data_IF_194840224262
#
_entry.id   IF_194840224262
#
_cell.length_a   1.000
_cell.length_b   1.000
_cell.length_c   1.000
_cell.angle_alpha   90.00
_cell.angle_beta   90.00
_cell.angle_gamma   90.00
#
_symmetry.space_group_name_H-M   'P 1'
#
loop_
_entity.id
_entity.type
_entity.pdbx_description
1 polymer ?
#
# COMPACT_ATOMS: atom_id res chain seq x y z
N UNK A 1 -2.06 -2.00 -23.10
CA UNK A 1 -1.27 -1.33 -21.65
C UNK A 1 -1.71 -2.11 -20.83
N UNK A 2 -0.80 -2.69 -19.59
CA UNK A 2 -0.70 -3.73 -19.13
C UNK A 2 0.35 -3.68 -17.72
N UNK A 3 -0.29 -3.85 -16.64
CA UNK A 3 0.56 -2.98 -15.35
C UNK A 3 1.52 -4.24 -15.00
N UNK A 4 2.81 -3.92 -14.37
CA UNK A 4 3.85 -4.57 -14.13
C UNK A 4 3.69 -4.99 -12.91
N UNK A 5 4.16 -6.16 -12.17
CA UNK A 5 3.70 -6.42 -11.07
C UNK A 5 3.30 -7.82 -10.70
N UNK A 6 3.09 -8.45 -9.43
CA UNK A 6 2.16 -9.47 -9.21
C UNK A 6 0.56 -8.82 -9.57
N UNK A 7 -0.20 -9.48 -9.77
CA UNK A 7 -1.46 -9.15 -10.29
C UNK A 7 -2.13 -10.12 -10.26
N UNK A 8 -3.72 -10.51 -9.33
CA UNK A 8 -4.54 -10.55 -9.58
C UNK A 8 -5.19 -11.56 -10.79
N UNK A 9 -5.54 -13.06 -10.40
CA UNK A 9 -6.05 -14.06 -11.34
C UNK A 9 -7.13 -13.13 -12.28
N UNK A 10 -7.89 -11.84 -11.95
CA UNK A 10 -8.76 -11.37 -12.64
C UNK A 10 -8.03 -10.82 -13.80
N UNK A 11 -7.20 -9.78 -13.07
CA UNK A 11 -6.64 -9.02 -14.60
C UNK A 11 -5.83 -9.53 -14.98
N UNK A 12 -5.37 -10.78 -14.52
CA UNK A 12 -4.55 -11.86 -15.82
C UNK A 12 -5.41 -12.08 -16.90
N UNK A 13 -6.69 -12.62 -16.74
CA UNK A 13 -7.81 -12.92 -17.44
C UNK A 13 -8.57 -12.05 -18.62
N UNK A 14 -8.14 -10.62 -17.63
CA UNK A 14 -8.69 -9.49 -18.40
C UNK A 14 -7.45 -9.38 -19.78
N UNK A 15 -5.86 -9.26 -19.05
CA UNK A 15 -5.17 -9.22 -19.75
C UNK A 15 -5.22 -10.08 -21.18
N UNK A 16 -5.34 -11.14 -20.77
CA UNK A 16 -5.10 -12.17 -21.99
C UNK A 16 -6.35 -12.38 -23.09
N UNK A 17 -7.52 -11.21 -22.60
CA UNK A 17 -8.86 -11.21 -23.37
C UNK A 17 -8.25 -10.05 -24.47
N UNK A 18 -7.60 -8.84 -23.41
CA UNK A 18 -7.38 -7.89 -24.09
C UNK A 18 -6.67 -7.57 -25.31
N UNK A 19 -5.56 -8.46 -24.98
CA UNK A 19 -4.09 -8.10 -26.26
C UNK A 19 -4.41 -9.19 -27.23
N UNK A 20 -5.59 -9.99 -27.48
CA UNK A 20 -5.75 -9.95 -29.20
C UNK A 20 -6.84 -8.81 -29.67
N UNK A 21 -7.25 -8.46 -28.91
CA UNK A 21 -8.42 -7.50 -29.73
C UNK A 21 -8.01 -6.06 -30.73
N UNK A 22 -6.76 -5.72 -30.58
CA UNK A 22 -6.52 -4.79 -31.43
C UNK A 22 -5.51 -5.19 -32.89
N UNK A 23 -5.05 -6.33 -32.95
CA UNK A 23 -4.49 -6.79 -34.11
C UNK A 23 -5.97 -7.24 -34.95
N UNK A 24 -7.08 -8.14 -34.41
CA UNK A 24 -8.11 -8.52 -35.35
C UNK A 24 -8.99 -7.30 -35.71
N UNK A 25 -8.94 -6.27 -34.46
CA UNK A 25 -9.73 -4.37 -35.58
C UNK A 25 -8.71 -4.29 -36.51
N UNK A 26 -7.43 -4.26 -36.94
CA UNK A 26 -6.68 -4.26 -38.48
C UNK A 26 -7.37 -4.67 -39.34
N UNK A 27 -7.93 -6.28 -39.44
CA UNK A 27 -8.16 -7.40 -40.26
C UNK A 27 -9.11 -6.07 -41.37
N UNK A 28 -8.40 -5.99 -42.58
CA UNK A 28 -9.15 -5.48 -44.18
C UNK A 28 -8.39 -4.02 -43.98
N UNK A 29 -7.94 -3.39 -43.04
CA UNK A 29 -7.27 -1.85 -42.52
C UNK A 29 -6.22 -2.09 -43.25
N UNK A 30 -5.72 -1.10 -44.17
CA UNK A 30 -4.01 -1.34 -44.68
C UNK A 30 -3.49 -0.66 -44.28
N UNK A 31 -2.04 -0.01 -43.60
CA UNK A 31 -1.39 0.84 -42.81
C UNK A 31 -1.09 1.64 -43.72
N UNK A 32 -0.71 3.01 -43.24
CA UNK A 32 -0.99 3.99 -44.04
C UNK A 32 0.71 4.25 -44.37
N UNK A 33 1.73 3.47 -43.94
CA UNK A 33 3.17 3.36 -44.17
C UNK A 33 3.79 2.32 -43.97
N UNK A 34 5.27 1.77 -44.53
CA UNK A 34 5.78 1.16 -44.17
C UNK A 34 6.27 0.49 -42.54
N UNK A 35 6.44 -0.21 -42.41
CA UNK A 35 6.65 -0.76 -41.01
C UNK A 35 7.77 0.07 -40.64
N UNK A 36 8.01 0.49 -39.15
CA UNK A 36 8.97 1.25 -39.10
C UNK A 36 9.64 0.07 -37.35
N UNK A 37 11.13 0.66 -37.74
CA UNK A 37 12.09 -0.32 -37.24
C UNK A 37 12.92 0.89 -36.04
N UNK A 38 12.75 0.47 -34.95
CA UNK A 38 13.10 1.62 -33.70
C UNK A 38 14.02 1.39 -33.16
N UNK A 39 15.47 1.63 -32.64
CA UNK A 39 16.34 1.13 -31.94
C UNK A 39 15.70 1.48 -30.25
N UNK A 40 16.88 0.77 -29.41
CA UNK A 40 16.27 1.34 -27.90
C UNK A 40 16.24 3.09 -27.67
N UNK A 41 15.29 3.27 -26.94
CA UNK A 41 14.53 4.72 -26.99
C UNK A 41 14.40 5.30 -25.42
N UNK A 42 14.64 6.19 -24.85
CA UNK A 42 13.99 6.75 -23.61
C UNK A 42 12.47 7.53 -23.60
N UNK A 43 12.36 7.90 -24.75
CA UNK A 43 11.04 8.21 -25.33
C UNK A 43 10.43 8.08 -26.62
N UNK A 44 9.59 7.21 -26.89
CA UNK A 44 9.30 6.34 -28.27
C UNK A 44 8.47 7.45 -28.92
N UNK A 45 7.58 8.12 -27.74
CA UNK A 45 6.05 8.84 -28.10
C UNK A 45 7.36 10.71 -29.09
N UNK A 46 8.15 10.42 -28.92
CA UNK A 46 9.07 11.97 -29.25
C UNK A 46 9.53 11.63 -30.84
N UNK A 47 9.33 9.97 -31.12
CA UNK A 47 9.95 9.63 -32.80
C UNK A 47 8.40 9.62 -33.64
N UNK A 48 7.14 9.41 -32.65
CA UNK A 48 6.19 9.08 -33.26
C UNK A 48 5.42 10.23 -33.70
N UNK A 49 4.41 9.69 -34.84
CA UNK A 49 3.60 11.21 -35.02
C UNK A 49 2.23 11.38 -34.12
N UNK A 50 1.99 12.32 -34.21
CA UNK A 50 0.40 12.49 -32.75
C UNK A 50 -0.56 12.04 -33.60
N UNK A 51 -1.09 12.03 -34.77
CA UNK A 51 -1.82 11.64 -35.60
C UNK A 51 -2.34 10.63 -36.19
N UNK A 52 -1.21 9.38 -35.70
CA UNK A 52 -0.90 8.31 -35.89
C UNK A 52 -1.50 6.86 -34.98
N UNK A 53 -1.37 5.63 -35.01
CA UNK A 53 -1.50 4.76 -34.02
C UNK A 53 -0.45 3.51 -34.56
N UNK A 54 -0.32 2.87 -33.56
CA UNK A 54 0.97 1.90 -34.02
C UNK A 54 0.62 1.02 -33.86
N UNK A 55 0.70 -0.59 -34.86
CA UNK A 55 0.82 -1.56 -33.64
C UNK A 55 2.02 -1.97 -33.95
N UNK A 56 2.26 -2.76 -32.48
CA UNK A 56 3.34 -3.10 -31.98
C UNK A 56 3.46 -4.69 -32.68
N UNK A 57 4.41 -4.60 -33.59
CA UNK A 57 4.76 -5.94 -33.80
C UNK A 57 5.88 -6.81 -33.80
N UNK A 58 6.59 -6.40 -32.99
CA UNK A 58 8.27 -6.87 -32.55
C UNK A 58 8.45 -6.01 -31.27
N UNK A 59 8.88 -6.41 -30.05
CA UNK A 59 9.68 -5.87 -29.01
C UNK A 59 8.60 -5.83 -27.69
N UNK A 60 9.11 -5.33 -26.72
CA UNK A 60 8.26 -4.66 -25.34
C UNK A 60 8.72 -2.99 -24.60
N UNK A 61 7.22 -2.39 -24.65
CA UNK A 61 7.67 -1.14 -24.24
C UNK A 61 7.29 -1.00 -23.12
N UNK A 62 7.94 0.12 -22.17
CA UNK A 62 7.30 -0.30 -20.47
C UNK A 62 7.42 1.13 -20.81
N UNK A 63 6.13 1.69 -20.01
CA UNK A 63 5.10 3.30 -19.98
C UNK A 63 5.89 3.21 -18.33
N UNK A 64 6.22 4.55 -18.28
CA UNK A 64 6.51 5.49 -16.88
C UNK A 64 5.65 6.39 -16.73
N UNK A 65 5.49 6.58 -15.89
CA UNK A 65 4.67 7.78 -15.24
C UNK A 65 5.71 8.75 -13.92
N UNK A 66 6.11 9.53 -14.28
CA UNK A 66 7.03 10.29 -13.32
C UNK A 66 8.58 8.85 -13.03
N UNK A 67 8.87 8.84 -12.01
CA UNK A 67 9.77 7.63 -12.00
C UNK A 67 9.42 7.10 -12.30
N UNK A 68 8.48 6.07 -11.95
CA UNK A 68 7.82 5.11 -11.52
C UNK A 68 7.45 3.81 -13.18
N UNK A 69 8.10 2.91 -13.17
CA UNK A 69 7.39 1.83 -14.20
C UNK A 69 6.46 1.64 -13.76
N UNK A 70 5.26 0.95 -14.33
CA UNK A 70 3.63 1.44 -14.21
C UNK A 70 3.14 -0.12 -15.26
N UNK A 71 3.67 0.33 -16.92
CA UNK A 71 3.02 -0.33 -18.05
C UNK A 71 3.69 -0.89 -18.95
N UNK A 72 3.25 -1.91 -19.59
CA UNK A 72 4.20 -2.23 -20.52
C UNK A 72 3.21 -2.53 -21.45
N UNK A 73 3.98 -2.42 -22.93
CA UNK A 73 3.08 -2.99 -24.23
C UNK A 73 4.25 -3.83 -24.89
N UNK A 74 3.07 -5.42 -25.89
CA UNK A 74 4.24 -6.23 -25.68
C UNK A 74 3.52 -6.42 -27.53
N UNK A 75 3.94 -6.97 -28.04
CA UNK A 75 3.71 -7.96 -29.49
C UNK A 75 2.28 -7.61 -29.66
N UNK A 76 1.04 -7.31 -31.05
CA UNK A 76 -0.24 -7.12 -31.08
C UNK A 76 -0.67 -5.99 -30.41
N UNK A 77 -0.23 -5.22 -29.51
CA UNK A 77 -0.70 -4.03 -28.77
C UNK A 77 -0.77 -2.84 -29.25
N UNK A 78 -1.69 -1.73 -29.80
CA UNK A 78 -1.86 -0.35 -29.89
C UNK A 78 -0.58 0.28 -28.99
N UNK A 79 -0.13 1.18 -29.93
CA UNK A 79 0.43 2.48 -29.30
C UNK A 79 0.13 3.90 -29.64
N UNK A 80 -0.35 4.94 -28.94
CA UNK A 80 -1.17 5.96 -29.51
C UNK A 80 -2.60 5.94 -29.36
N UNK A 81 -3.13 5.00 -28.86
CA UNK A 81 -4.63 5.00 -28.52
C UNK A 81 -5.14 6.25 -27.42
N UNK A 82 -4.52 6.28 -26.56
CA UNK A 82 -4.55 6.91 -24.89
C UNK A 82 -3.47 8.27 -24.87
N UNK A 83 -3.14 9.00 -26.59
CA UNK A 83 -2.82 10.19 -27.01
C UNK A 83 -3.85 11.01 -26.17
N UNK A 84 -2.91 12.41 -24.99
CA UNK A 84 -4.02 13.09 -25.08
C UNK A 84 -3.28 14.07 -24.19
N UNK A 85 -3.40 15.72 -23.77
CA UNK A 85 -2.66 16.03 -23.31
C UNK A 85 -2.67 16.16 -21.89
N UNK A 86 -3.58 15.20 -21.09
CA UNK A 86 -3.81 15.05 -19.65
C UNK A 86 -2.30 13.93 -19.27
N UNK A 87 -1.76 13.42 -20.61
CA UNK A 87 -0.58 12.20 -20.41
C UNK A 87 1.21 13.12 -20.17
N UNK A 88 1.15 14.69 -19.98
CA UNK A 88 2.63 15.32 -20.14
C UNK A 88 3.60 14.56 -19.25
N UNK A 89 3.15 13.84 -18.24
CA UNK A 89 4.13 13.28 -17.46
C UNK A 89 4.81 11.62 -17.74
N UNK A 90 4.13 11.23 -18.75
CA UNK A 90 4.39 9.82 -19.27
C UNK A 90 5.21 9.61 -20.00
N UNK A 91 6.22 8.45 -20.17
CA UNK A 91 7.25 8.32 -21.21
C UNK A 91 7.18 6.75 -21.37
N UNK A 92 7.49 6.42 -22.51
CA UNK A 92 7.53 4.79 -23.05
C UNK A 92 8.89 4.88 -23.48
N UNK A 93 9.67 3.88 -22.99
CA UNK A 93 10.77 3.58 -23.20
C UNK A 93 10.96 2.44 -23.62
N UNK A 94 12.05 2.11 -24.46
CA UNK A 94 12.25 0.53 -24.71
C UNK A 94 13.57 0.57 -25.32
N UNK A 95 13.84 -1.10 -24.54
CA UNK A 95 15.80 -1.29 -23.42
C UNK A 95 15.87 -1.68 -24.85
N UNK A 96 15.51 -2.41 -25.87
CA UNK A 96 15.23 -3.08 -27.05
C UNK A 96 15.51 -2.61 -28.43
N UNK A 97 15.71 -3.24 -29.57
CA UNK A 97 14.95 -2.95 -30.87
C UNK A 97 13.42 -3.21 -30.89
N UNK A 98 12.30 -2.02 -31.32
CA UNK A 98 11.19 -2.55 -31.44
C UNK A 98 10.79 -2.44 -33.02
N UNK A 99 9.82 -3.28 -33.40
CA UNK A 99 9.15 -2.99 -34.75
C UNK A 99 7.38 -2.71 -34.70
N UNK A 100 7.17 -1.59 -35.26
CA UNK A 100 6.01 -0.55 -35.27
C UNK A 100 5.45 -0.45 -36.62
N UNK A 101 4.22 -0.74 -36.39
CA UNK A 101 3.39 -0.25 -38.26
C UNK A 101 2.12 0.72 -38.01
N UNK A 102 2.81 1.91 -38.84
CA UNK A 102 1.53 2.95 -38.49
C UNK A 102 0.14 2.82 -39.44
N UNK A 103 -0.45 3.52 -38.66
CA UNK A 103 -2.04 3.53 -39.32
C UNK A 103 -2.61 4.61 -38.63
N UNK A 104 -3.58 6.01 -39.89
CA UNK A 104 -3.88 6.73 -39.29
C UNK A 104 -4.97 6.68 -38.70
N UNK A 105 -5.00 7.36 -37.71
CA UNK A 105 -5.83 7.40 -36.44
C UNK A 105 -7.50 7.67 -37.19
N UNK A 106 -7.53 8.41 -37.66
CA UNK A 106 -9.22 8.66 -38.39
C UNK A 106 -9.28 7.76 -39.08
N UNK A 107 -8.38 7.14 -39.65
CA UNK A 107 -8.69 5.59 -40.57
C UNK A 107 -9.51 4.38 -39.73
N UNK A 108 -8.60 3.98 -38.51
CA UNK A 108 -8.43 3.30 -37.97
C UNK A 108 -10.39 3.37 -37.03
N UNK A 109 -10.27 4.85 -36.83
CA UNK A 109 -11.63 5.15 -35.92
C UNK A 109 -12.79 4.69 -36.99
N UNK A 110 -12.98 5.39 -37.97
CA UNK A 110 -14.08 5.14 -39.11
C UNK A 110 -14.29 3.89 -38.98
N UNK A 111 -12.81 2.70 -39.72
CA UNK A 111 -13.27 1.34 -39.74
C UNK A 111 -13.50 0.31 -38.54
N UNK A 112 -13.05 0.85 -36.84
CA UNK A 112 -13.57 0.87 -36.06
C UNK A 112 -15.43 0.54 -35.81
N UNK A 113 -15.89 1.83 -35.46
CA UNK A 113 -17.03 2.10 -36.01
C UNK A 113 -17.72 2.09 -37.38
N UNK A 114 -17.68 1.72 -38.37
CA UNK A 114 -18.04 1.13 -39.16
C UNK A 114 -19.04 -0.01 -38.86
N UNK A 115 -18.62 -1.38 -38.00
CA UNK A 115 -18.93 -2.07 -37.88
C UNK A 115 -19.85 -2.16 -36.28
N UNK A 116 -20.55 -2.53 -35.91
CA UNK A 116 -21.40 -3.25 -34.85
C UNK A 116 -20.51 -3.50 -33.95
N UNK A 117 -19.89 -4.73 -34.38
CA UNK A 117 -18.92 -5.68 -33.64
C UNK A 117 -17.92 -5.34 -33.41
N UNK A 118 -17.28 -4.66 -34.04
CA UNK A 118 -15.94 -4.11 -33.61
C UNK A 118 -16.11 -2.41 -32.93
N UNK A 119 -17.16 -1.84 -32.82
CA UNK A 119 -17.29 -0.70 -32.40
C UNK A 119 -17.87 -1.30 -30.62
N UNK A 120 -18.52 -2.50 -30.63
CA UNK A 120 -18.58 -3.25 -29.10
C UNK A 120 -17.22 -3.54 -28.79
N UNK A 121 -16.91 -4.26 -29.13
CA UNK A 121 -15.18 -4.84 -29.16
C UNK A 121 -14.41 -4.03 -28.24
N UNK A 122 -14.26 -2.29 -29.15
CA UNK A 122 -13.56 -1.10 -28.86
C UNK A 122 -13.82 -0.58 -27.53
N UNK A 123 -15.59 -0.59 -27.46
CA UNK A 123 -16.06 -0.10 -25.64
C UNK A 123 -15.54 -1.36 -24.62
N UNK A 124 -15.80 -2.75 -25.18
CA UNK A 124 -15.78 -3.79 -24.24
C UNK A 124 -13.68 -3.18 -23.87
N UNK A 125 -13.13 -2.86 -24.62
CA UNK A 125 -11.88 -2.69 -24.42
C UNK A 125 -11.40 -1.91 -23.59
N UNK A 126 -11.96 -0.93 -23.60
CA UNK A 126 -12.05 0.75 -23.30
C UNK A 126 -12.29 0.56 -22.02
N UNK A 127 -13.25 -0.21 -21.46
CA UNK A 127 -13.94 -0.64 -20.36
C UNK A 127 -12.97 -1.70 -19.33
N UNK A 128 -12.49 -2.94 -19.92
CA UNK A 128 -11.43 -3.88 -19.10
C UNK A 128 -10.18 -3.00 -19.09
N UNK A 129 -9.23 -1.90 -20.07
CA UNK A 129 -8.42 -1.21 -19.41
C UNK A 129 -8.85 -0.35 -18.18
N UNK A 130 -10.13 0.33 -18.27
CA UNK A 130 -10.74 1.04 -16.75
C UNK A 130 -10.61 -0.02 -15.55
N UNK A 131 -10.80 -1.07 -15.87
CA UNK A 131 -11.24 -2.02 -14.47
C UNK A 131 -9.54 -2.58 -14.49
N UNK A 132 -8.89 -2.60 -14.80
CA UNK A 132 -7.24 -3.43 -15.31
C UNK A 132 -7.09 -1.84 -13.94
N UNK A 133 -7.06 -0.43 -14.56
CA UNK A 133 -6.65 0.80 -13.84
C UNK A 133 -7.13 0.58 -12.12
N UNK A 134 -8.32 0.21 -12.39
CA UNK A 134 -9.20 0.48 -10.96
C UNK A 134 -8.56 -0.86 -10.18
N UNK A 135 -8.32 -2.15 -10.61
CA UNK A 135 -7.55 -3.04 -9.61
C UNK A 135 -6.12 -2.44 -9.15
N UNK A 136 -5.31 -1.89 -10.29
CA UNK A 136 -4.13 -1.30 -9.84
C UNK A 136 -4.20 -0.77 -8.84
N UNK A 137 -5.11 0.81 -9.05
CA UNK A 137 -5.86 1.64 -7.68
C UNK A 137 -5.88 0.40 -6.25
N UNK A 138 -6.90 -0.16 -6.83
CA UNK A 138 -7.26 -1.22 -5.07
C UNK A 138 -5.61 -2.00 -4.49
N UNK A 139 -5.07 -2.39 -5.79
CA UNK A 139 -3.88 -2.94 -4.83
C UNK A 139 -2.54 -1.66 -4.58
N UNK A 140 -2.50 -1.15 -5.29
CA UNK A 140 -1.88 0.16 -4.80
C UNK A 140 -1.94 1.53 -4.03
N UNK A 141 -3.20 1.44 -3.55
CA UNK A 141 -3.59 2.03 -2.41
C UNK A 141 -3.97 1.48 -1.02
N UNK A 142 -3.21 2.23 -0.53
CA UNK A 142 -3.27 1.24 1.00
C UNK A 142 -4.91 1.89 1.41
N UNK A 143 -5.31 0.20 2.34
CA UNK A 143 -6.51 -0.02 2.89
C UNK A 143 -6.75 1.42 3.56
N UNK A 144 -7.52 2.38 3.19
CA UNK A 144 -7.81 3.29 4.04
C UNK A 144 -8.74 2.80 4.87
N UNK A 145 -7.96 2.50 6.26
CA UNK A 145 -9.06 3.10 7.45
C UNK A 145 -9.96 4.17 7.65
N UNK A 146 -10.81 4.67 6.68
CA UNK A 146 -11.49 5.75 6.85
C UNK A 146 -12.49 5.96 7.57
N UNK A 147 -11.89 6.57 8.60
CA UNK A 147 -13.36 7.21 9.77
C UNK A 147 -13.18 8.61 9.23
N UNK A 148 -14.75 9.07 9.12
CA UNK A 148 -15.00 10.03 8.15
C UNK A 148 -14.29 11.48 8.71
N UNK A 149 -14.03 11.55 10.20
CA UNK A 149 -13.68 13.12 11.05
C UNK A 149 -12.11 12.64 11.72
N UNK A 150 -11.41 11.31 11.25
CA UNK A 150 -10.34 10.85 12.30
C UNK A 150 -10.58 10.59 13.75
N UNK A 151 -11.74 10.43 13.90
CA UNK A 151 -12.25 9.63 15.12
C UNK A 151 -13.30 8.50 14.76
N UNK A 152 -12.84 7.66 15.63
CA UNK A 152 -14.02 6.52 15.24
C UNK A 152 -14.24 6.28 17.52
N UNK A 153 -15.54 5.78 17.15
CA UNK A 153 -16.07 4.99 18.48
C UNK A 153 -16.15 3.79 18.44
N UNK A 154 -15.29 3.19 19.63
CA UNK A 154 -15.47 1.61 19.78
C UNK A 154 -15.85 1.06 21.11
N UNK A 155 -16.56 -0.34 20.87
CA UNK A 155 -17.23 -0.67 21.88
C UNK A 155 -16.11 -1.54 22.87
N UNK A 156 -16.17 -2.06 23.99
CA UNK A 156 -15.68 -2.82 25.15
C UNK A 156 -15.27 -3.91 24.51
N UNK A 157 -13.84 -4.24 24.15
CA UNK A 157 -13.39 -5.36 23.77
C UNK A 157 -12.86 -5.34 22.13
N UNK A 158 -13.20 -4.32 22.01
CA UNK A 158 -12.81 -4.37 20.23
C UNK A 158 -11.33 -4.26 20.28
N UNK A 159 -10.70 -4.85 19.57
CA UNK A 159 -9.30 -4.34 18.83
C UNK A 159 -8.75 -3.43 18.08
N UNK A 160 -7.53 -2.92 18.75
CA UNK A 160 -7.76 -1.07 17.98
C UNK A 160 -6.04 -1.61 17.27
N UNK A 161 -5.37 -2.40 17.70
CA UNK A 161 -4.29 -2.84 17.20
C UNK A 161 -3.83 -4.11 17.52
N UNK A 162 -3.09 -5.13 16.36
CA UNK A 162 -2.53 -6.65 16.21
C UNK A 162 -1.10 -6.53 16.42
N UNK A 163 -0.84 -7.18 17.67
CA UNK A 163 0.73 -7.29 17.47
C UNK A 163 1.36 -7.62 15.79
N UNK A 164 2.15 -8.01 15.62
CA UNK A 164 2.83 -7.96 14.01
C UNK A 164 2.34 -7.67 13.09
N UNK A 165 1.63 -7.03 13.06
CA UNK A 165 0.88 -5.75 12.19
C UNK A 165 1.59 -4.49 11.31
N UNK A 166 1.75 -4.55 10.58
CA UNK A 166 2.26 -3.11 9.94
C UNK A 166 1.71 -1.83 10.46
N UNK A 167 2.44 -1.02 10.22
CA UNK A 167 2.12 0.64 11.05
C UNK A 167 2.04 1.61 10.10
N UNK A 168 0.50 2.30 9.90
CA UNK A 168 0.05 2.79 8.67
C UNK A 168 -0.92 3.93 9.50
N UNK A 169 -0.99 4.22 10.69
CA UNK A 169 -1.47 5.25 11.78
C UNK A 169 -1.03 5.16 13.04
N UNK A 170 -1.09 6.34 13.74
CA UNK A 170 -0.88 6.35 15.20
C UNK A 170 -2.55 6.44 15.78
N UNK A 171 -2.52 6.30 16.70
CA UNK A 171 -4.17 6.40 17.89
C UNK A 171 -3.78 7.44 18.84
N UNK A 172 -4.94 7.49 19.27
CA UNK A 172 -4.91 8.91 20.66
C UNK A 172 -6.08 8.48 21.08
N UNK A 173 -6.35 8.20 22.58
CA UNK A 173 -7.41 7.85 23.43
C UNK A 173 -8.10 9.32 23.26
N UNK A 174 -9.08 9.79 23.19
CA UNK A 174 -10.03 11.04 23.35
C UNK A 174 -11.16 10.74 24.62
N UNK A 175 -11.58 9.72 24.48
CA UNK A 175 -12.88 8.91 25.73
C UNK A 175 -12.23 7.89 25.63
N UNK A 176 -12.97 7.40 27.13
CA UNK A 176 -12.41 6.27 27.46
C UNK A 176 -10.64 5.27 27.83
N UNK A 177 -11.01 4.04 28.13
CA UNK A 177 -9.34 3.29 28.09
C UNK A 177 -9.98 2.02 27.44
N UNK A 178 -8.12 1.73 27.04
CA UNK A 178 -7.92 0.99 26.10
C UNK A 178 -6.46 0.03 27.10
N UNK A 179 -6.09 -1.29 26.86
CA UNK A 179 -5.20 -2.12 27.68
C UNK A 179 -4.48 -2.36 26.42
N UNK A 180 -3.00 -2.85 26.67
CA UNK A 180 -1.93 -3.35 26.15
C UNK A 180 -1.36 -4.74 26.26
N UNK A 181 -1.40 -5.55 25.44
CA UNK A 181 -0.92 -6.84 25.23
C UNK A 181 0.23 -7.26 24.59
N UNK A 182 1.02 -8.30 25.10
CA UNK A 182 2.34 -9.23 24.46
C UNK A 182 1.94 -10.19 24.29
N UNK A 183 1.81 -10.86 23.79
CA UNK A 183 2.10 -12.52 23.86
C UNK A 183 0.51 -12.90 24.56
N UNK A 184 -0.30 -12.37 24.77
CA UNK A 184 -1.25 -12.28 25.40
C UNK A 184 -1.14 -11.85 27.13
N UNK A 185 -0.35 -11.13 27.22
CA UNK A 185 -0.30 -11.27 28.69
C UNK A 185 0.07 -9.49 28.78
N UNK A 186 -0.71 -8.47 29.92
CA UNK A 186 -0.98 -7.85 29.77
C UNK A 186 0.24 -6.80 30.38
N UNK A 187 0.92 -5.37 29.66
CA UNK A 187 1.86 -5.26 29.30
C UNK A 187 2.19 -3.78 29.62
N UNK A 188 0.75 -3.42 29.51
CA UNK A 188 0.21 -1.85 30.12
C UNK A 188 -0.97 -1.36 30.29
N UNK A 189 -1.43 -0.22 30.87
CA UNK A 189 -2.61 0.79 30.53
C UNK A 189 -2.50 1.77 28.99
N UNK A 190 -3.55 2.06 28.74
CA UNK A 190 -3.49 3.13 27.37
C UNK A 190 -4.87 4.34 27.76
N UNK A 191 -4.44 5.38 29.27
CA UNK A 191 -5.67 5.99 29.46
C UNK A 191 -5.51 7.06 28.26
N UNK A 192 -6.94 7.96 28.56
CA UNK A 192 -7.05 9.13 27.72
C UNK A 192 -6.07 9.92 27.54
N UNK A 193 -5.80 10.83 26.34
CA UNK A 193 -5.38 11.49 25.58
C UNK A 193 -3.80 10.92 25.51
N UNK A 194 -3.63 9.61 25.55
CA UNK A 194 -2.58 9.28 25.39
C UNK A 194 -2.31 8.80 24.08
N UNK A 195 -1.35 8.98 23.69
CA UNK A 195 -0.58 8.72 22.23
C UNK A 195 -0.32 7.23 22.22
N UNK A 196 -1.03 6.41 20.92
CA UNK A 196 -0.13 5.03 21.01
C UNK A 196 0.04 4.46 19.75
N UNK A 197 0.68 3.22 19.65
CA UNK A 197 1.02 2.82 17.95
C UNK A 197 2.57 3.58 17.46
N UNK A 198 2.62 4.57 18.18
CA UNK A 198 3.44 5.55 17.82
C UNK A 198 4.73 4.49 17.40
N UNK A 199 5.63 3.97 17.96
CA UNK A 199 6.80 3.39 18.55
C UNK A 199 6.88 2.34 16.49
N UNK A 200 6.17 1.86 16.18
CA UNK A 200 6.18 1.35 15.13
C UNK A 200 6.26 2.27 13.69
N UNK A 201 5.76 3.09 13.88
CA UNK A 201 5.82 4.34 12.92
C UNK A 201 7.00 5.30 12.45
N UNK A 202 8.30 5.35 13.74
CA UNK A 202 9.24 5.71 14.12
C UNK A 202 10.50 4.82 13.85
N UNK A 203 10.01 3.24 14.09
CA UNK A 203 11.11 2.46 13.79
C UNK A 203 11.20 1.57 12.78
N UNK A 204 9.95 2.01 12.02
CA UNK A 204 9.54 0.96 10.97
C UNK A 204 9.45 -0.45 11.17
N UNK A 205 9.30 -0.91 12.98
CA UNK A 205 9.08 -2.58 13.13
C UNK A 205 7.73 -2.94 12.99
N UNK A 206 7.31 -3.56 13.24
CA UNK A 206 5.65 -4.51 13.16
C UNK A 206 5.19 -3.80 14.32
N UNK A 207 3.99 -3.66 14.49
CA UNK A 207 3.66 -3.71 15.79
C UNK A 207 3.96 -4.51 17.23
N UNK A 208 4.21 -4.21 18.09
CA UNK A 208 4.92 -4.56 19.07
C UNK A 208 4.12 -5.10 20.08
N UNK A 209 2.98 -4.76 20.08
CA UNK A 209 1.88 -5.37 21.40
C UNK A 209 0.55 -5.19 20.57
N UNK A 210 -0.52 -5.97 20.92
CA UNK A 210 -2.65 -5.55 20.69
C UNK A 210 -2.22 -4.78 21.37
N UNK A 211 -3.68 -4.16 20.99
CA UNK A 211 -4.55 -3.12 21.61
C UNK A 211 -5.73 -3.45 22.04
N UNK A 212 -6.58 -3.26 23.44
CA UNK A 212 -7.93 -3.74 23.17
C UNK A 212 -8.61 -2.94 23.82
N UNK A 213 -9.73 -2.42 23.47
CA UNK A 213 -10.46 -1.26 24.55
C UNK A 213 -11.13 -2.07 25.53
N UNK A 214 -11.09 -1.11 27.01
CA UNK A 214 -11.29 -1.90 27.97
C UNK A 214 -12.84 -1.33 27.79
N UNK A 215 -13.66 -0.35 28.05
CA UNK A 215 -14.77 0.31 27.58
C UNK A 215 -14.86 0.82 26.56
N UNK A 216 -16.20 0.79 26.39
CA UNK A 216 -16.95 2.20 25.13
C UNK A 216 -15.63 3.43 25.34
N UNK A 217 -15.20 3.29 24.15
CA UNK A 217 -14.08 4.48 24.15
C UNK A 217 -14.51 5.53 22.26
N UNK A 218 -13.41 6.54 22.47
CA UNK A 218 -13.72 7.03 21.07
C UNK A 218 -11.96 8.06 20.87
N UNK A 219 -11.67 6.78 20.06
CA UNK A 219 -10.37 6.94 19.58
C UNK A 219 -9.85 7.78 18.28
N UNK A 220 -9.08 8.81 18.41
CA UNK A 220 -8.41 9.66 17.20
C UNK A 220 -7.50 9.00 16.51
N UNK A 221 -7.16 8.89 14.96
CA UNK A 221 -6.45 8.00 14.21
C UNK A 221 -6.20 8.70 13.11
N UNK A 222 -4.55 9.13 13.25
CA UNK A 222 -3.59 9.80 12.87
C UNK A 222 -2.50 9.18 11.76
N UNK A 223 -2.76 9.47 10.18
CA UNK A 223 -1.78 8.53 9.68
C UNK A 223 -0.54 9.18 9.88
N UNK A 224 0.42 7.89 9.27
CA UNK A 224 1.60 7.95 9.97
C UNK A 224 2.47 9.18 9.24
N UNK A 225 2.36 9.73 7.95
CA UNK A 225 3.13 10.19 7.14
C UNK A 225 2.88 11.63 7.69
N UNK A 226 1.03 12.14 7.94
CA UNK A 226 0.84 13.27 8.92
C UNK A 226 0.94 13.46 10.07
N UNK A 227 1.08 12.40 11.04
CA UNK A 227 1.58 11.97 12.43
C UNK A 227 3.11 12.79 12.48
N UNK A 228 3.85 12.05 11.48
CA UNK A 228 5.62 12.69 11.33
C UNK A 228 6.12 14.04 11.07
N UNK A 229 4.52 14.72 9.73
CA UNK A 229 4.91 16.08 9.70
C UNK A 229 4.53 16.79 11.13
N UNK A 230 3.52 16.74 11.59
CA UNK A 230 2.62 16.73 12.90
C UNK A 230 4.40 17.07 13.90
N UNK A 231 5.14 16.06 14.25
CA UNK A 231 5.98 16.19 15.18
C UNK A 231 7.04 17.16 14.64
N UNK A 232 7.19 17.24 13.84
CA UNK A 232 8.38 17.52 12.70
C UNK A 232 7.75 19.77 13.13
N UNK A 233 6.59 20.01 12.63
CA UNK A 233 5.68 21.03 12.76
C UNK A 233 5.57 21.88 14.40
N UNK A 234 5.52 20.67 14.84
CA UNK A 234 4.94 21.63 16.57
C UNK A 234 5.45 20.51 17.36
N UNK A 235 6.40 21.55 18.24
CA UNK A 235 6.82 20.98 19.27
C UNK A 235 6.39 20.38 20.78
N UNK A 236 5.16 21.01 20.65
CA UNK A 236 4.27 20.51 21.86
C UNK A 236 4.19 18.85 21.71
N UNK A 237 3.48 18.54 20.39
CA UNK A 237 3.45 16.75 20.20
C UNK A 237 4.70 16.46 20.80
N UNK A 238 5.47 16.85 20.12
CA UNK A 238 6.67 15.97 20.65
C UNK A 238 7.22 15.72 22.06
N UNK A 239 7.27 16.86 23.05
CA UNK A 239 6.67 17.04 24.38
C UNK A 239 5.88 15.90 25.03
N UNK A 240 4.83 15.97 24.21
CA UNK A 240 3.66 15.40 24.96
C UNK A 240 4.29 13.31 24.73
N UNK A 241 5.16 13.39 23.44
CA UNK A 241 5.63 11.92 23.74
C UNK A 241 6.78 11.36 24.56
N UNK A 242 7.54 12.30 24.84
CA UNK A 242 8.81 12.56 25.37
C UNK A 242 7.97 11.89 27.01
N UNK A 243 7.69 12.92 27.47
CA UNK A 243 6.23 12.94 28.81
C UNK A 243 5.79 11.19 28.77
N UNK A 244 5.03 10.96 27.57
CA UNK A 244 4.66 9.63 27.92
C UNK A 244 5.75 8.34 28.00
N UNK A 245 6.84 8.47 26.98
CA UNK A 245 7.75 7.83 27.25
C UNK A 245 8.61 7.47 28.74
N UNK A 246 8.93 8.80 28.77
CA UNK A 246 9.04 9.23 30.40
C UNK A 246 8.37 8.25 31.81
N UNK A 247 7.23 8.28 31.38
CA UNK A 247 5.94 7.90 32.35
C UNK A 247 6.35 6.21 32.15
N UNK A 248 6.36 5.89 31.27
CA UNK A 248 6.19 5.00 30.75
C UNK A 248 7.70 4.00 31.17
N UNK A 249 8.64 4.72 31.46
CA UNK A 249 9.87 3.91 31.96
C UNK A 249 10.15 4.26 32.91
N UNK A 250 9.50 4.86 33.61
CA UNK A 250 9.46 5.32 35.07
C UNK A 250 8.40 3.81 36.07
N UNK A 251 7.69 3.35 35.21
CA UNK A 251 6.78 2.89 35.66
C UNK A 251 7.13 1.39 35.38
N UNK A 252 7.66 0.95 34.22
CA UNK A 252 8.41 -0.21 33.81
C UNK A 252 9.81 -0.72 34.87
N UNK A 253 10.43 0.90 35.37
CA UNK A 253 11.31 0.67 36.09
C UNK A 253 10.77 -0.07 37.43
N UNK A 254 9.55 0.45 38.02
CA UNK A 254 9.08 0.52 39.43
C UNK A 254 8.97 -1.26 38.94
N UNK A 255 8.50 -1.74 38.08
CA UNK A 255 8.37 -3.19 37.84
C UNK A 255 9.06 -4.15 38.15
N UNK A 256 10.27 -3.63 37.58
CA UNK A 256 11.67 -4.43 37.53
C UNK A 256 12.13 -4.64 39.09
N UNK A 257 11.70 -2.97 40.00
CA UNK A 257 12.22 -3.50 41.16
C UNK A 257 11.47 -4.14 42.18
N UNK A 258 10.63 -4.10 41.99
CA UNK A 258 9.34 -4.69 42.99
C UNK A 258 9.72 -6.33 42.29
N UNK A 259 10.02 -6.99 41.56
CA UNK A 259 9.98 -8.09 40.82
C UNK A 259 11.39 -8.95 41.68
N UNK A 260 12.64 -7.55 41.70
CA UNK A 260 13.85 -8.10 42.06
C UNK A 260 14.05 -7.75 44.00
N UNK A 261 13.07 -7.42 44.33
CA UNK A 261 13.01 -7.44 45.62
C UNK A 261 12.29 -8.54 46.54
N UNK A 262 11.90 -9.74 45.77
CA UNK A 262 11.13 -10.65 46.42
C UNK A 262 12.17 -11.87 47.06
N UNK A 263 11.91 -11.83 48.35
CA UNK A 263 13.10 -12.80 49.47
C UNK A 263 12.93 -14.38 49.18
N UNK A 264 13.58 -14.50 48.56
CA UNK A 264 13.81 -16.30 48.89
C UNK A 264 12.80 -16.91 50.17
N UNK A 265 12.36 -17.82 50.11
CA UNK A 265 12.25 -18.25 51.06
C UNK A 265 12.69 -18.94 52.35
N UNK A 266 13.35 -18.26 53.19
CA UNK A 266 14.26 -18.89 54.40
C UNK A 266 13.49 -20.25 55.39
N UNK A 267 13.90 -21.42 54.42
CA UNK A 267 13.85 -22.56 55.54
C UNK A 267 13.66 -22.12 56.96
N UNK A 268 12.90 -22.39 57.51
CA UNK A 268 12.50 -22.07 59.26
C UNK A 268 12.35 -23.81 59.35
N UNK A 269 13.64 -24.04 59.68
CA UNK A 269 13.06 -25.34 60.82
C UNK A 269 13.54 -25.03 62.16
N UNK A 270 12.72 -25.22 62.94
CA UNK A 270 12.55 -25.41 64.35
C UNK A 270 12.83 -26.83 64.59
N UNK A 271 13.19 -27.41 65.62
CA UNK A 271 12.92 -27.95 66.70
C UNK A 271 14.41 -27.94 67.36
N UNK A 272 14.10 -27.78 68.70
CA UNK A 272 15.21 -27.43 69.91
C UNK A 272 14.99 -28.72 70.75
N UNK A 273 16.60 -28.62 71.58
CA UNK A 273 16.75 -28.72 72.86
C UNK A 273 16.30 -30.33 73.75
N UNK A 274 17.21 -31.30 73.96
CA UNK A 274 17.54 -31.89 75.15
C UNK A 274 18.47 -32.69 75.56
N UNK A 275 19.80 -31.91 76.20
CA UNK A 275 20.08 -31.63 77.34
C UNK A 275 21.22 -32.82 77.71
N UNK A 276 22.23 -32.59 78.84
CA UNK A 276 23.19 -33.14 79.30
C UNK A 276 23.27 -34.28 79.88
N UNK A 277 24.23 -35.13 79.67
CA UNK A 277 25.14 -35.37 81.37
C UNK A 277 25.70 -36.71 80.86
N UNK A 278 27.29 -36.57 81.34
CA UNK A 278 28.13 -36.20 82.48
C UNK A 278 28.23 -37.95 82.74
N UNK A 279 29.56 -38.38 82.70
CA UNK A 279 30.09 -39.82 83.43
C UNK A 279 30.35 -40.79 82.55
#
# INVERSE_FOLDING_TARGET
>A
MYLLGEQSALADALINRLQSLPAQWLQGLEPCGPALELEATEDLMTQLSGDQLFLLTEGVITGYIGARALFYWQEGDFIGLLRGDDWGDSRLCSDGPLRVTPYRRSDVLQHLFADANRAEQFLQYMLGQVALLAHAVAELKPREFRSTNGFKRVEAGEILIHQGAAADHVFVIIDGHAEAFVDGQKVGEVPKDEIFGAMAVFTGEPRNATVIARERSTVMLIPADQFLSMTRSNPKIAHSLIESMARRIDQLNRQIIRLSATPSPSFTGQSGHSRDQIK
#
